data_IF_055123150110
#
_entry.id   IF_055123150110
#
_cell.length_a   1.000
_cell.length_b   1.000
_cell.length_c   1.000
_cell.angle_alpha   90.00
_cell.angle_beta   90.00
_cell.angle_gamma   90.00
#
_symmetry.space_group_name_H-M   'P 1'
#
loop_
_entity.id
_entity.type
_entity.pdbx_description
1 polymer ?
#
# COMPACT_ATOMS: atom_id res chain seq x y z
N UNK A 1 -9.64 -19.52 19.02
CA UNK A 1 -9.66 -19.66 17.61
C UNK A 1 -10.17 -19.01 16.67
N UNK A 2 -11.69 -19.12 16.55
CA UNK A 2 -12.45 -18.36 15.83
C UNK A 2 -12.58 -17.14 16.27
N UNK A 3 -12.74 -15.93 16.94
CA UNK A 3 -12.82 -15.27 17.59
C UNK A 3 -11.78 -14.50 16.42
N UNK A 4 -10.46 -14.53 16.62
CA UNK A 4 -9.37 -14.60 15.94
C UNK A 4 -9.78 -14.48 14.29
N UNK A 5 -10.08 -15.56 14.31
CA UNK A 5 -10.34 -15.51 12.52
C UNK A 5 -11.25 -14.63 12.04
N UNK A 6 -12.29 -14.60 13.02
CA UNK A 6 -13.31 -13.45 12.38
C UNK A 6 -12.73 -12.32 12.11
N UNK A 7 -11.75 -11.67 13.37
CA UNK A 7 -11.09 -10.62 12.92
C UNK A 7 -10.05 -10.38 11.93
N UNK A 8 -9.61 -11.77 11.44
CA UNK A 8 -8.77 -11.96 10.38
C UNK A 8 -9.34 -11.68 8.99
N UNK A 9 -10.84 -12.13 8.94
CA UNK A 9 -11.62 -12.40 7.76
C UNK A 9 -11.70 -11.18 7.13
N UNK A 10 -12.21 -10.43 8.53
CA UNK A 10 -12.35 -8.64 8.51
C UNK A 10 -11.28 -8.18 7.71
N UNK A 11 -10.22 -8.03 7.66
CA UNK A 11 -8.99 -7.96 7.31
C UNK A 11 -8.10 -8.98 6.32
N UNK A 12 -9.27 -9.45 5.69
CA UNK A 12 -8.58 -10.52 4.68
C UNK A 12 -7.97 -9.64 3.44
N UNK A 13 -8.07 -8.49 3.33
CA UNK A 13 -7.03 -7.48 2.59
C UNK A 13 -5.46 -7.95 2.87
N UNK A 14 -5.35 -7.93 4.32
CA UNK A 14 -4.10 -8.20 5.04
C UNK A 14 -3.38 -9.17 4.80
N UNK A 15 -4.14 -10.17 5.00
CA UNK A 15 -3.77 -11.70 4.73
C UNK A 15 -3.75 -11.74 3.41
N UNK A 16 -3.81 -11.27 1.91
CA UNK A 16 -3.69 -11.58 0.74
C UNK A 16 -2.88 -10.31 0.91
N UNK A 17 -1.95 -9.82 1.19
CA UNK A 17 -0.73 -8.65 1.31
C UNK A 17 0.68 -9.19 1.03
N UNK A 18 1.12 -9.28 -0.36
CA UNK A 18 2.16 -9.80 -0.75
C UNK A 18 3.00 -8.77 -0.92
N UNK A 19 4.32 -9.25 -1.19
CA UNK A 19 5.61 -8.30 -1.13
C UNK A 19 6.01 -8.60 -2.45
N UNK A 20 6.11 -7.01 -3.40
CA UNK A 20 6.29 -6.73 -4.26
C UNK A 20 7.45 -6.31 -4.64
N UNK A 21 8.21 -6.51 -5.95
CA UNK A 21 9.59 -5.78 -6.14
C UNK A 21 8.75 -4.54 -6.52
N UNK A 22 9.90 -3.33 -6.64
CA UNK A 22 9.70 -1.78 -6.80
C UNK A 22 9.48 -1.91 -8.39
N UNK A 23 9.55 -2.37 -9.05
CA UNK A 23 9.05 -2.13 -10.52
C UNK A 23 8.14 -2.83 -10.82
N UNK A 24 7.05 -3.09 -9.66
CA UNK A 24 5.72 -3.83 -10.00
C UNK A 24 4.97 -2.38 -8.89
N UNK A 25 5.40 -1.51 -8.66
CA UNK A 25 4.79 0.08 -8.31
C UNK A 25 4.34 0.79 -9.08
N UNK A 26 2.80 1.01 -8.70
CA UNK A 26 2.36 1.88 -9.87
C UNK A 26 3.26 2.85 -9.75
N UNK A 27 3.66 3.18 -11.12
CA UNK A 27 4.31 4.52 -11.56
C UNK A 27 4.21 6.05 -11.10
N UNK A 28 3.02 6.48 -10.79
CA UNK A 28 2.64 7.44 -10.36
C UNK A 28 3.48 7.94 -8.90
N UNK A 29 3.65 6.56 -8.38
CA UNK A 29 4.11 6.55 -6.98
C UNK A 29 6.13 7.77 -7.39
N UNK A 30 6.61 7.17 -8.43
CA UNK A 30 7.51 7.87 -8.53
C UNK A 30 7.28 9.24 -8.47
N UNK A 31 6.52 9.83 -8.97
CA UNK A 31 5.75 11.66 -9.08
C UNK A 31 5.53 12.27 -7.74
N UNK A 32 5.37 10.98 -6.91
CA UNK A 32 4.89 11.49 -5.35
C UNK A 32 6.64 11.51 -4.24
N UNK A 33 7.22 10.89 -4.78
CA UNK A 33 8.31 10.78 -4.02
C UNK A 33 9.09 11.79 -4.35
N UNK A 34 9.74 13.14 -2.71
CA UNK A 34 10.50 13.33 -2.69
C UNK A 34 12.32 13.68 -3.33
N UNK A 35 12.48 14.57 -3.55
CA UNK A 35 14.20 14.33 -4.17
C UNK A 35 14.74 13.49 -2.81
N UNK A 36 15.68 12.67 -2.84
CA UNK A 36 16.19 11.51 -1.90
C UNK A 36 15.20 10.71 -1.06
N UNK A 37 14.03 10.73 -1.45
CA UNK A 37 13.46 9.23 -0.75
C UNK A 37 13.32 8.06 -1.64
N UNK A 38 13.52 7.32 -0.82
CA UNK A 38 13.66 5.92 -1.74
C UNK A 38 12.66 4.86 -1.19
N UNK A 39 12.40 3.94 -2.17
CA UNK A 39 11.44 2.67 -1.83
C UNK A 39 12.26 2.17 -1.12
N UNK A 40 11.89 1.28 0.03
CA UNK A 40 12.30 0.47 1.02
C UNK A 40 11.50 -0.95 0.27
N UNK A 41 10.65 -0.99 0.94
CA UNK A 41 9.39 -2.36 0.65
C UNK A 41 8.25 -1.67 0.05
N UNK A 42 7.92 -2.74 -0.88
CA UNK A 42 6.08 -2.74 -0.88
C UNK A 42 5.65 -3.52 -1.31
N UNK A 43 4.24 -3.61 -0.95
CA UNK A 43 2.99 -4.67 -0.81
C UNK A 43 2.36 -4.60 -1.78
N UNK A 44 1.29 -5.60 -2.01
CA UNK A 44 0.10 -5.34 -3.07
C UNK A 44 -0.79 -6.56 -2.27
N UNK A 45 -2.14 -6.18 -2.15
CA UNK A 45 -3.19 -6.80 -1.65
C UNK A 45 -3.87 -7.28 -3.81
N UNK A 46 -5.29 -7.57 -3.35
CA UNK A 46 -6.11 -7.39 -4.86
C UNK A 46 -5.56 -6.75 -5.66
N UNK A 47 -5.81 -4.97 -4.90
CA UNK A 47 -6.01 -4.25 -6.07
C UNK A 47 -5.03 -2.79 -5.55
N UNK A 48 -4.93 -2.86 -4.11
CA UNK A 48 -4.09 -1.96 -3.68
C UNK A 48 -2.90 -2.05 -3.37
N UNK A 49 -1.98 -0.77 -2.80
CA UNK A 49 -0.38 -1.29 -2.96
C UNK A 49 -0.13 -0.67 -1.76
N UNK A 50 0.44 -0.95 -0.73
CA UNK A 50 1.49 -0.26 0.26
C UNK A 50 3.10 -0.03 0.04
N UNK A 51 3.04 0.99 0.38
CA UNK A 51 4.76 1.20 -0.17
C UNK A 51 4.96 2.38 1.00
N UNK A 52 6.50 1.13 1.31
CA UNK A 52 7.28 2.03 2.47
C UNK A 52 9.06 2.66 1.67
N UNK A 53 8.62 4.12 2.27
CA UNK A 53 9.90 4.79 1.85
C UNK A 53 10.64 5.48 2.66
N UNK A 54 11.79 5.96 2.26
CA UNK A 54 12.21 6.35 3.25
C UNK A 54 11.80 7.07 4.73
N UNK A 55 10.72 8.17 4.34
CA UNK A 55 10.55 8.78 4.60
C UNK A 55 8.95 8.57 5.36
N UNK A 56 8.01 7.84 4.49
CA UNK A 56 6.79 7.52 5.02
C UNK A 56 6.19 6.32 4.60
N UNK A 57 5.03 6.09 5.00
CA UNK A 57 3.70 5.05 4.13
C UNK A 57 3.38 5.66 3.37
N UNK A 58 2.98 4.93 1.67
CA UNK A 58 1.93 5.50 1.17
C UNK A 58 1.09 4.65 0.80
N UNK A 59 -0.04 4.67 1.32
CA UNK A 59 -1.26 4.03 0.88
C UNK A 59 -1.62 3.69 -0.43
N UNK A 60 -1.97 2.92 -1.59
CA UNK A 60 -3.22 3.19 -2.88
C UNK A 60 -3.77 2.52 -2.77
N UNK A 61 -4.98 3.42 -2.73
CA UNK A 61 -6.60 2.48 -2.77
C UNK A 61 -7.26 3.02 -4.23
N UNK A 62 -7.29 1.46 -4.98
CA UNK A 62 -8.27 1.52 -6.45
C UNK A 62 -9.59 0.81 -6.21
N UNK A 63 -10.42 2.03 -6.55
CA UNK A 63 -11.45 1.77 -6.08
C UNK A 63 -12.46 1.61 -7.84
N UNK A 64 -13.84 1.09 -7.55
CA UNK A 64 -14.19 1.32 -8.79
C UNK A 64 -14.63 -0.10 -9.30
N UNK A 65 -15.35 -0.44 -10.45
CA UNK A 65 -15.28 -1.43 -11.07
C UNK A 65 -14.56 -1.52 -12.08
N UNK A 66 -14.22 -0.50 -12.70
CA UNK A 66 -12.76 -0.62 -13.65
C UNK A 66 -11.41 -0.28 -13.11
N UNK A 67 -11.55 -0.17 -11.77
CA UNK A 67 -10.26 0.03 -11.30
C UNK A 67 -9.65 1.44 -11.80
N UNK A 68 -10.41 2.33 -12.06
CA UNK A 68 -9.98 3.97 -12.01
C UNK A 68 -9.78 4.86 -11.17
N UNK A 69 -10.81 4.26 -10.24
CA UNK A 69 -10.69 5.61 -9.04
C UNK A 69 -9.47 5.55 -8.09
N UNK A 70 -8.27 5.83 -8.32
CA UNK A 70 -7.44 5.70 -7.11
C UNK A 70 -6.88 7.06 -6.20
N UNK A 71 -6.82 6.57 -5.24
CA UNK A 71 -6.91 7.45 -3.96
C UNK A 71 -5.63 6.89 -3.52
N UNK A 72 -4.53 8.30 -3.19
CA UNK A 72 -2.84 8.20 -2.01
C UNK A 72 -3.36 8.84 -1.09
N UNK A 73 -2.79 7.70 -0.30
CA UNK A 73 -2.61 8.06 1.35
C UNK A 73 -1.03 8.45 2.17
N UNK A 74 -0.67 9.22 2.45
CA UNK A 74 0.38 9.58 2.74
C UNK A 74 1.10 9.54 4.43
N UNK A 75 1.42 8.71 5.07
CA UNK A 75 1.74 8.95 6.29
C UNK A 75 3.09 9.05 6.54
N UNK A 76 3.29 10.28 7.20
CA UNK A 76 5.32 10.67 7.35
C UNK A 76 5.47 9.78 8.49
N UNK A 77 6.12 8.89 8.82
CA UNK A 77 6.71 8.64 9.96
C UNK A 77 6.87 9.28 11.15
N UNK A 78 7.19 10.69 10.87
CA UNK A 78 7.11 11.40 12.52
C UNK A 78 5.93 12.11 12.83
N UNK A 79 5.01 11.58 12.33
CA UNK A 79 3.64 11.76 13.07
C UNK A 79 2.79 10.38 13.44
N UNK A 80 4.06 9.68 13.59
CA UNK A 80 3.13 8.29 13.58
C UNK A 80 3.32 7.91 15.35
#
# INVERSE_FOLDING_TARGET
MDTVNSGIKQDANFLNLKEIPQNKVRSEINMLLVPGETIVQCFQTVRDQVIFTSKRVIVVNVQGLTGKKVSYFSYPYSNV
#
